data_IF_032104928492
#
_entry.id   IF_032104928492
#
_cell.length_a   1.000
_cell.length_b   1.000
_cell.length_c   1.000
_cell.angle_alpha   90.00
_cell.angle_beta   90.00
_cell.angle_gamma   90.00
#
_symmetry.space_group_name_H-M   'P 1'
#
loop_
_entity.id
_entity.type
_entity.pdbx_description
1 polymer ?
#
# COMPACT_ATOMS: atom_id res chain seq x y z
N UNK A 1 1.74 -15.06 -28.51
CA UNK A 1 2.77 -15.92 -27.15
C UNK A 1 3.63 -15.04 -26.58
N UNK A 2 4.35 -14.53 -27.84
CA UNK A 2 5.09 -13.52 -27.05
C UNK A 2 4.16 -12.24 -26.20
N UNK A 3 3.31 -11.35 -26.85
CA UNK A 3 2.48 -10.25 -26.22
C UNK A 3 2.48 -10.92 -24.76
N UNK A 4 1.49 -11.70 -24.94
CA UNK A 4 0.97 -12.35 -23.90
C UNK A 4 1.73 -12.64 -22.26
N UNK A 5 2.85 -13.12 -22.73
CA UNK A 5 4.27 -13.30 -21.81
C UNK A 5 4.88 -12.00 -21.37
N UNK A 6 4.76 -10.99 -22.45
CA UNK A 6 4.97 -9.31 -21.89
C UNK A 6 4.02 -8.93 -20.93
N UNK A 7 2.78 -8.99 -21.57
CA UNK A 7 1.53 -8.45 -20.56
C UNK A 7 1.75 -9.12 -19.05
N UNK A 8 1.69 -10.66 -18.95
CA UNK A 8 1.93 -11.49 -17.80
C UNK A 8 3.25 -10.71 -17.18
N UNK A 9 3.99 -10.21 -17.73
CA UNK A 9 5.48 -9.84 -16.80
C UNK A 9 5.05 -7.94 -16.09
N UNK A 10 4.56 -7.66 -17.22
CA UNK A 10 3.98 -6.12 -16.46
C UNK A 10 3.11 -6.07 -15.63
N UNK A 11 1.90 -7.04 -16.01
CA UNK A 11 1.11 -7.09 -14.39
C UNK A 11 1.86 -7.53 -13.42
N UNK A 12 2.89 -8.53 -13.21
CA UNK A 12 3.11 -9.46 -11.90
C UNK A 12 4.45 -7.91 -11.42
N UNK A 13 4.98 -7.54 -12.28
CA UNK A 13 6.07 -6.80 -11.97
C UNK A 13 5.78 -5.59 -11.62
N UNK A 14 4.46 -4.91 -11.69
CA UNK A 14 3.55 -3.68 -11.63
C UNK A 14 2.73 -4.15 -9.89
N UNK A 15 2.12 -5.42 -9.59
CA UNK A 15 1.50 -5.86 -8.65
C UNK A 15 2.27 -5.69 -7.56
N UNK A 16 3.67 -6.24 -7.40
CA UNK A 16 5.11 -6.37 -6.96
C UNK A 16 5.67 -5.16 -6.14
N UNK A 17 5.34 -4.01 -7.14
CA UNK A 17 5.76 -3.09 -7.06
C UNK A 17 4.84 -2.31 -5.83
N UNK A 18 3.64 -2.52 -6.63
CA UNK A 18 2.84 -1.79 -5.97
C UNK A 18 2.73 -2.52 -4.25
N UNK A 19 3.02 -3.78 -4.36
CA UNK A 19 2.53 -4.69 -2.99
C UNK A 19 3.82 -4.19 -1.88
N UNK A 20 4.99 -3.80 -2.67
CA UNK A 20 6.00 -3.30 -1.87
C UNK A 20 5.77 -1.42 -1.24
N UNK A 21 4.91 -0.67 -2.16
CA UNK A 21 5.04 0.35 -2.11
C UNK A 21 3.79 0.34 -0.60
N UNK A 22 2.81 -0.49 -0.69
CA UNK A 22 1.95 -0.69 0.03
C UNK A 22 2.01 -1.21 1.64
N UNK A 23 2.93 -1.96 1.42
CA UNK A 23 4.09 -2.39 2.68
C UNK A 23 4.94 -1.16 3.61
N UNK A 24 5.16 -0.93 2.43
CA UNK A 24 6.86 0.17 2.95
C UNK A 24 5.49 1.73 3.48
N UNK A 25 4.33 1.91 2.70
CA UNK A 25 3.25 2.77 3.34
C UNK A 25 2.54 2.35 4.40
N UNK A 26 2.44 1.25 5.19
CA UNK A 26 2.10 0.56 6.40
C UNK A 26 3.18 0.63 7.58
N UNK A 27 4.32 0.34 7.52
CA UNK A 27 5.34 0.32 7.81
C UNK A 27 5.81 2.05 8.51
N UNK A 28 5.32 2.50 7.45
CA UNK A 28 6.09 4.24 8.10
C UNK A 28 4.84 4.65 8.47
N UNK A 29 3.48 4.02 8.32
CA UNK A 29 2.42 4.70 9.04
C UNK A 29 2.26 4.66 10.79
N UNK A 30 2.82 3.28 10.83
CA UNK A 30 3.01 2.23 12.07
C UNK A 30 3.91 3.37 12.82
N UNK A 31 4.96 3.48 12.18
CA UNK A 31 6.41 3.95 13.01
C UNK A 31 6.20 5.32 13.54
N UNK A 32 5.49 6.15 12.84
CA UNK A 32 4.91 7.43 12.75
C UNK A 32 4.00 7.70 13.64
N UNK A 33 3.01 6.14 13.91
CA UNK A 33 1.99 6.45 15.44
C UNK A 33 2.73 6.18 16.82
N UNK A 34 3.55 5.30 16.71
CA UNK A 34 4.77 4.54 17.51
C UNK A 34 5.96 5.50 17.80
N UNK A 35 5.80 7.22 17.46
CA UNK A 35 6.70 7.94 18.02
C UNK A 35 8.57 7.56 17.95
N UNK A 36 8.84 6.52 17.06
CA UNK A 36 10.29 6.14 16.92
C UNK A 36 10.25 7.26 15.89
N UNK A 37 11.07 8.06 16.29
CA UNK A 37 12.20 8.83 15.40
C UNK A 37 13.16 8.15 14.78
N UNK A 38 13.03 7.57 13.34
CA UNK A 38 13.47 6.41 12.69
C UNK A 38 15.25 6.79 12.63
N UNK A 39 15.85 6.53 14.02
CA UNK A 39 17.14 6.13 13.77
C UNK A 39 18.05 5.32 12.12
N UNK A 40 18.65 5.96 11.20
CA UNK A 40 19.20 5.37 9.78
C UNK A 40 19.82 3.91 9.95
N UNK A 41 20.23 3.16 10.66
CA UNK A 41 20.84 1.96 10.71
C UNK A 41 19.89 0.45 10.72
N UNK A 42 19.51 0.39 12.24
CA UNK A 42 18.38 -0.18 12.14
C UNK A 42 17.16 -0.23 11.67
N UNK A 43 16.94 0.33 11.18
CA UNK A 43 15.40 1.00 10.24
C UNK A 43 15.30 0.20 9.17
N UNK A 44 16.71 0.08 8.03
CA UNK A 44 16.63 -0.31 7.14
C UNK A 44 16.59 -2.04 7.32
N UNK A 45 17.06 -2.43 8.55
CA UNK A 45 17.47 -3.79 8.70
C UNK A 45 15.86 -4.27 9.26
N UNK A 46 15.30 -3.48 9.36
CA UNK A 46 13.61 -4.32 10.19
C UNK A 46 12.91 -3.61 9.06
N UNK A 47 13.13 -2.60 7.74
CA UNK A 47 11.85 -2.52 6.79
C UNK A 47 12.29 -3.69 6.11
N UNK A 48 13.50 -4.01 5.78
CA UNK A 48 14.05 -5.02 5.14
C UNK A 48 13.20 -6.78 5.86
N UNK A 49 13.43 -6.91 6.99
CA UNK A 49 12.45 -7.79 7.39
C UNK A 49 11.09 -8.12 7.34
N UNK A 50 10.71 -6.72 7.44
CA UNK A 50 9.02 -6.33 7.16
C UNK A 50 9.09 -7.08 5.41
N UNK A 51 9.91 -6.63 4.18
CA UNK A 51 9.84 -7.03 3.24
C UNK A 51 9.72 -8.41 2.81
N UNK A 52 10.74 -9.22 3.45
CA UNK A 52 11.25 -10.39 3.73
C UNK A 52 9.99 -11.38 4.22
N UNK A 53 9.59 -10.96 5.14
CA UNK A 53 7.76 -11.60 5.79
C UNK A 53 6.78 -11.65 5.10
N UNK A 54 6.22 -10.07 4.33
CA UNK A 54 5.58 -10.04 3.12
C UNK A 54 6.06 -10.71 1.96
N UNK A 55 7.33 -10.88 1.72
CA UNK A 55 7.15 -11.68 0.57
C UNK A 55 7.32 -13.20 0.37
N UNK A 56 7.53 -13.75 1.45
CA UNK A 56 7.42 -15.14 2.42
C UNK A 56 5.57 -15.14 2.52
N UNK A 57 5.01 -14.17 2.94
CA UNK A 57 3.51 -14.46 3.37
C UNK A 57 2.62 -14.28 2.17
N UNK A 58 3.32 -13.07 0.81
CA UNK A 58 2.36 -13.72 -0.40
C UNK A 58 2.49 -14.89 -1.56
N UNK A 59 4.07 -15.25 -0.96
CA UNK A 59 4.35 -16.49 -2.37
C UNK A 59 3.89 -17.53 -1.69
N UNK A 60 3.68 -17.47 -0.10
CA UNK A 60 2.75 -18.95 0.69
C UNK A 60 1.45 -18.99 0.16
N UNK A 61 0.63 -17.73 0.22
CA UNK A 61 -1.02 -17.36 -0.33
C UNK A 61 -0.69 -17.84 -2.03
N UNK A 62 -0.22 -17.07 -2.72
CA UNK A 62 -0.21 -17.42 -4.02
C UNK A 62 -0.10 -19.13 -4.35
N UNK A 63 0.79 -19.71 -3.48
CA UNK A 63 0.45 -21.56 -3.83
C UNK A 63 -0.78 -22.13 -3.08
N UNK A 64 -1.55 -21.19 -2.27
CA UNK A 64 -2.69 -21.53 -1.60
C UNK A 64 -4.16 -21.25 -2.73
N UNK A 65 -3.71 -20.35 -3.94
CA UNK A 65 -4.46 -19.90 -4.42
C UNK A 65 -5.18 -18.83 -3.97
N UNK A 66 -4.84 -18.21 -3.21
CA UNK A 66 -5.10 -16.63 -3.08
C UNK A 66 -4.58 -15.42 -3.19
N UNK A 67 -5.03 -14.03 -3.39
CA UNK A 67 -4.87 -13.12 -3.95
C UNK A 67 -3.58 -12.54 -3.22
N UNK A 68 -2.74 -11.51 -3.28
CA UNK A 68 -1.69 -11.31 -3.00
C UNK A 68 -2.43 -11.08 -1.54
N UNK A 69 -1.09 -11.00 -0.83
CA UNK A 69 -1.04 -10.81 1.15
C UNK A 69 -0.81 -9.73 0.98
N UNK A 70 -1.03 -8.78 1.71
CA UNK A 70 -0.43 -6.99 1.42
C UNK A 70 -0.93 -6.78 3.37
N UNK A 71 -0.14 -5.98 3.71
CA UNK A 71 -0.12 -5.51 4.96
C UNK A 71 -1.35 -4.36 5.60
N UNK A 72 -2.39 -4.34 6.11
CA UNK A 72 -3.49 -3.75 6.30
C UNK A 72 -2.94 -2.36 6.98
N UNK A 73 -3.42 -1.11 6.50
CA UNK A 73 -2.83 0.20 7.46
C UNK A 73 -3.68 0.15 8.55
N UNK A 74 -5.00 -0.95 8.59
CA UNK A 74 -6.43 -1.00 10.14
C UNK A 74 -5.49 -1.72 11.19
N UNK A 75 -3.94 -2.53 10.59
CA UNK A 75 -3.39 -2.96 11.67
C UNK A 75 -2.38 -2.45 12.56
N UNK A 76 -2.43 -0.94 11.72
CA UNK A 76 -1.77 0.13 12.88
C UNK A 76 -2.79 0.07 14.11
N UNK A 77 -3.99 0.04 14.23
CA UNK A 77 -4.61 0.11 15.37
C UNK A 77 -4.03 -0.75 16.61
N UNK A 78 -3.50 -1.83 16.42
CA UNK A 78 -2.76 -2.42 17.16
C UNK A 78 -1.68 -1.38 17.94
N UNK A 79 -0.76 -0.64 17.16
CA UNK A 79 0.06 0.51 17.51
C UNK A 79 -0.47 1.75 18.36
N UNK A 80 -1.37 1.76 18.35
CA UNK A 80 -2.39 2.94 18.92
C UNK A 80 -2.57 2.38 20.24
N UNK A 81 -3.16 1.46 20.28
CA UNK A 81 -4.00 0.52 21.79
C UNK A 81 -2.49 -0.11 22.17
N UNK A 82 -1.46 0.68 21.98
CA UNK A 82 -0.30 -0.16 22.92
C UNK A 82 0.01 -1.17 22.60
N UNK A 83 -0.31 -1.56 21.47
CA UNK A 83 0.71 -2.67 20.63
C UNK A 83 2.59 -2.16 20.53
N UNK A 84 3.05 -3.26 21.50
CA UNK A 84 4.67 -3.01 20.81
C UNK A 84 5.22 -4.34 20.35
N UNK A 85 4.48 -5.41 20.22
CA UNK A 85 5.20 -6.66 19.90
C UNK A 85 3.88 -7.28 18.53
N UNK A 86 4.99 -8.01 18.14
CA UNK A 86 4.10 -8.82 16.87
C UNK A 86 3.35 -10.02 17.68
N UNK A 87 3.13 -10.06 19.27
CA UNK A 87 2.16 -11.10 19.65
C UNK A 87 0.74 -10.73 19.41
N UNK A 88 0.39 -9.05 19.23
CA UNK A 88 -0.78 -8.71 19.06
C UNK A 88 -1.36 -9.07 18.01
N UNK A 89 -0.54 -9.26 16.60
CA UNK A 89 -0.63 -9.51 15.78
C UNK A 89 -0.85 -11.33 14.90
N UNK A 90 0.04 -11.93 16.63
CA UNK A 90 -0.17 -13.38 16.29
C UNK A 90 -1.09 -13.76 16.99
N UNK A 91 -2.04 -13.39 17.29
CA UNK A 91 -3.43 -13.30 18.70
C UNK A 91 -4.28 -13.18 17.78
N UNK A 92 -4.33 -11.79 16.68
CA UNK A 92 -5.27 -11.54 15.95
C UNK A 92 -5.26 -12.71 14.71
N UNK A 93 -4.09 -13.07 14.08
CA UNK A 93 -4.18 -13.98 13.22
C UNK A 93 -4.48 -15.56 13.41
N UNK A 94 -4.73 -16.05 14.78
CA UNK A 94 -4.95 -16.96 15.76
C UNK A 94 -6.69 -16.85 15.73
N UNK A 95 -7.14 -15.82 15.95
CA UNK A 95 -8.31 -15.79 15.99
C UNK A 95 -9.00 -15.48 14.66
N UNK A 96 -8.32 -14.82 13.71
CA UNK A 96 -8.77 -15.19 12.25
C UNK A 96 -9.10 -16.66 11.77
N UNK A 97 -8.04 -17.25 12.16
CA UNK A 97 -8.29 -18.85 12.06
C UNK A 97 -9.33 -19.46 12.64
N UNK A 98 -9.75 -18.85 13.91
CA UNK A 98 -10.98 -19.51 14.23
C UNK A 98 -12.53 -19.06 13.62
N UNK A 99 -11.55 -17.60 13.21
CA UNK A 99 -12.93 -16.55 12.94
C UNK A 99 -13.73 -17.93 11.20
N UNK A 100 -12.63 -18.83 10.33
CA UNK A 100 -13.30 -19.26 9.70
C UNK A 100 -14.48 -20.24 9.62
N UNK A 101 -14.70 -20.75 10.99
CA UNK A 101 -15.67 -21.80 11.26
C UNK A 101 -17.02 -20.65 11.64
N UNK A 102 -16.62 -19.52 11.81
CA UNK A 102 -17.86 -18.76 11.60
C UNK A 102 -18.15 -17.81 10.61
N UNK A 103 -17.35 -17.72 9.89
CA UNK A 103 -17.41 -16.97 8.76
C UNK A 103 -18.68 -17.87 7.78
N UNK A 104 -19.09 -18.89 7.32
CA UNK A 104 -20.63 -19.58 6.98
C UNK A 104 -21.74 -18.54 7.62
N UNK A 105 -21.15 -18.40 9.08
CA UNK A 105 -22.55 -17.47 9.61
C UNK A 105 -22.65 -16.01 9.31
N UNK A 106 -21.53 -15.35 8.92
CA UNK A 106 -21.29 -14.27 8.37
C UNK A 106 -22.37 -13.94 7.02
N UNK A 107 -22.06 -14.74 6.50
CA UNK A 107 -23.44 -14.64 4.85
C UNK A 107 -24.54 -14.17 5.11
N UNK A 108 -25.52 -14.26 6.58
CA UNK A 108 -27.14 -14.49 7.12
C UNK A 108 -26.45 -12.20 7.24
N UNK A 109 -25.72 -11.54 7.59
CA UNK A 109 -25.27 -10.17 7.08
C UNK A 109 -25.86 -9.52 6.73
N UNK A 110 -26.93 -8.63 6.72
CA UNK A 110 -27.09 -7.90 5.29
C UNK A 110 -25.95 -7.13 4.95
N UNK A 111 -26.08 -6.90 3.69
CA UNK A 111 -24.96 -5.84 2.73
C UNK A 111 -24.84 -4.71 3.25
N UNK A 112 -25.90 -3.63 4.28
CA UNK A 112 -26.58 -2.83 4.66
C UNK A 112 -25.59 -2.35 5.74
N UNK A 113 -25.14 -3.25 6.69
CA UNK A 113 -24.74 -3.45 7.89
C UNK A 113 -23.11 -3.40 7.40
N UNK A 114 -22.57 -4.48 6.50
CA UNK A 114 -21.49 -4.48 6.33
C UNK A 114 -20.89 -3.16 5.57
N UNK A 115 -21.39 -2.56 4.56
CA UNK A 115 -21.61 -1.08 4.42
C UNK A 115 -21.17 0.22 5.10
N UNK A 116 -21.73 0.27 5.99
CA UNK A 116 -21.69 0.88 6.95
C UNK A 116 -20.67 0.99 7.55
N UNK A 117 -19.62 -0.44 7.91
CA UNK A 117 -18.76 -0.62 8.40
C UNK A 117 -17.81 -0.13 7.56
N UNK A 118 -17.48 -0.43 6.51
CA UNK A 118 -16.78 -0.04 5.44
C UNK A 118 -16.51 1.93 5.38
N UNK A 119 -17.59 2.20 5.19
CA UNK A 119 -17.62 3.44 4.96
C UNK A 119 -16.91 4.26 6.58
N UNK A 120 -17.37 3.85 7.42
CA UNK A 120 -16.65 4.37 9.09
C UNK A 120 -15.04 3.98 8.58
N UNK A 121 -14.45 3.21 8.76
CA UNK A 121 -13.34 2.66 8.26
C UNK A 121 -12.94 3.80 7.25
N UNK A 122 -12.99 3.52 6.14
CA UNK A 122 -12.80 4.55 5.36
C UNK A 122 -12.56 5.88 5.89
N UNK A 123 -13.49 6.73 6.65
CA UNK A 123 -13.23 7.97 7.56
C UNK A 123 -12.31 7.66 8.25
N UNK A 124 -12.08 6.77 9.07
CA UNK A 124 -10.76 6.76 9.89
C UNK A 124 -9.42 6.57 9.05
N UNK A 125 -9.50 5.81 8.15
CA UNK A 125 -8.21 5.80 6.94
C UNK A 125 -7.84 7.33 6.51
N UNK A 126 -9.00 7.99 6.54
CA UNK A 126 -8.41 9.31 6.38
C UNK A 126 -7.65 10.72 7.05
N UNK A 127 -7.34 9.79 8.57
CA UNK A 127 -7.03 10.81 9.58
C UNK A 127 -5.15 11.02 9.19
N UNK A 128 -5.06 9.87 8.27
CA UNK A 128 -3.39 10.24 7.36
C UNK A 128 -3.21 11.39 6.79
N UNK A 129 -3.94 11.48 6.07
CA UNK A 129 -4.03 13.21 4.53
C UNK A 129 -3.52 14.42 5.76
N UNK A 130 -3.75 14.21 7.17
CA UNK A 130 -3.59 15.53 7.87
C UNK A 130 -2.29 15.80 8.02
N UNK A 131 -1.13 14.84 7.73
CA UNK A 131 0.06 14.17 7.84
C UNK A 131 1.17 15.09 6.59
N UNK A 132 0.40 15.07 5.35
CA UNK A 132 0.17 15.05 4.12
C UNK A 132 1.21 17.12 4.30
N UNK A 133 1.83 17.47 3.98
CA UNK A 133 2.45 18.98 3.57
C UNK A 133 1.63 19.54 2.44
N UNK A 134 0.40 19.95 2.61
CA UNK A 134 -0.33 20.57 1.32
C UNK A 134 0.50 22.15 0.93
N UNK A 135 1.09 22.75 1.93
CA UNK A 135 2.34 23.77 1.29
C UNK A 135 3.38 23.31 0.15
N UNK A 136 3.65 22.11 0.35
CA UNK A 136 4.48 21.77 -0.56
C UNK A 136 4.08 21.82 -1.83
N UNK A 137 4.06 22.01 -3.10
CA UNK A 137 3.59 21.75 -4.13
C UNK A 137 3.99 20.11 -4.83
N UNK A 138 5.66 19.69 -4.36
CA UNK A 138 5.85 18.68 -4.41
C UNK A 138 5.26 17.67 -3.87
N UNK A 139 4.46 17.91 -3.00
CA UNK A 139 4.18 16.35 -2.23
C UNK A 139 2.37 16.90 -2.52
N UNK A 140 2.12 17.84 -2.14
CA UNK A 140 0.37 17.83 -2.27
C UNK A 140 -0.19 17.75 -3.83
N UNK A 141 0.32 18.29 -4.75
CA UNK A 141 0.05 17.62 -6.05
C UNK A 141 -0.19 16.37 -6.21
N UNK A 142 1.12 15.41 -6.35
CA UNK A 142 1.03 13.91 -6.34
C UNK A 142 -0.14 13.57 -5.26
N UNK A 143 -0.37 13.75 -4.30
CA UNK A 143 -1.00 13.30 -2.92
C UNK A 143 -2.66 13.43 -3.65
N UNK A 144 -2.98 14.56 -4.22
CA UNK A 144 -3.54 14.88 -4.48
C UNK A 144 -4.75 14.12 -5.44
N UNK A 145 -3.36 13.88 -6.47
CA UNK A 145 -3.63 13.05 -8.01
C UNK A 145 -4.27 11.90 -7.46
N UNK A 146 -3.16 10.80 -6.53
CA UNK A 146 -3.12 9.77 -5.80
C UNK A 146 -4.84 9.36 -5.34
N UNK A 147 -5.30 10.54 -4.40
CA UNK A 147 -6.78 10.52 -3.72
C UNK A 147 -7.38 10.64 -5.19
N UNK A 148 -7.58 11.36 -5.47
CA UNK A 148 -8.62 11.67 -6.36
C UNK A 148 -8.72 10.78 -7.79
N UNK A 149 -7.86 10.16 -8.33
CA UNK A 149 -7.49 9.44 -9.27
C UNK A 149 -7.95 7.62 -8.65
N UNK A 150 -7.63 7.56 -7.82
CA UNK A 150 -7.97 5.66 -7.32
C UNK A 150 -9.48 5.67 -7.78
N UNK A 151 -10.73 6.62 -6.77
CA UNK A 151 -12.11 6.73 -7.21
C UNK A 151 -12.19 6.72 -8.39
N UNK A 152 -11.93 7.62 -9.19
CA UNK A 152 -12.17 8.03 -10.43
C UNK A 152 -11.97 7.16 -11.85
N UNK A 153 -10.61 6.27 -11.40
CA UNK A 153 -10.58 5.25 -12.19
C UNK A 153 -10.84 3.80 -11.93
N UNK A 154 -11.53 3.44 -10.68
CA UNK A 154 -11.56 2.34 -10.34
C UNK A 154 -10.58 1.44 -10.34
N UNK A 155 -9.17 1.82 -9.73
CA UNK A 155 -7.97 1.19 -10.35
C UNK A 155 -6.79 1.63 -9.57
N UNK A 156 -6.65 1.21 -8.22
CA UNK A 156 -6.02 1.29 -6.97
C UNK A 156 -4.44 2.11 -8.30
N UNK A 157 -4.19 0.60 -9.21
CA UNK A 157 -2.84 0.97 -9.64
C UNK A 157 -3.01 2.45 -10.57
N UNK A 158 -3.76 2.44 -11.11
CA UNK A 158 -4.19 3.76 -12.26
C UNK A 158 -3.94 4.68 -11.88
N UNK A 159 -4.40 4.97 -10.04
CA UNK A 159 -4.29 6.37 -9.21
C UNK A 159 -3.21 6.33 -8.77
N UNK A 160 -2.35 5.08 -7.95
CA UNK A 160 -0.78 5.49 -7.72
C UNK A 160 -0.06 5.74 -9.07
N UNK A 161 -0.08 5.23 -9.90
CA UNK A 161 0.28 5.33 -11.13
C UNK A 161 0.55 7.02 -11.69
N UNK A 162 -0.84 7.81 -11.65
CA UNK A 162 -0.49 8.89 -11.92
C UNK A 162 -0.18 9.85 -10.97
N UNK A 163 -0.09 9.73 -9.35
CA UNK A 163 0.34 10.21 -8.79
C UNK A 163 2.12 10.04 -8.51
N UNK A 164 2.71 8.91 -8.74
CA UNK A 164 3.87 9.00 -9.53
C UNK A 164 4.31 9.70 -9.88
N UNK A 165 3.81 9.95 -11.40
CA UNK A 165 4.19 10.47 -12.36
C UNK A 165 3.91 11.58 -13.08
N UNK A 166 2.89 12.60 -11.81
CA UNK A 166 2.83 13.79 -11.06
C UNK A 166 3.91 14.11 -10.50
N UNK A 167 4.51 13.50 -9.23
CA UNK A 167 5.39 13.62 -8.44
C UNK A 167 7.01 13.51 -9.45
N UNK A 168 7.37 12.85 -10.44
CA UNK A 168 8.72 13.27 -10.57
C UNK A 168 8.82 13.92 -12.41
N UNK A 169 7.18 14.05 -12.56
CA UNK A 169 7.05 15.40 -13.78
C UNK A 169 7.49 16.55 -12.82
N UNK A 170 7.08 17.21 -11.86
CA UNK A 170 7.04 18.36 -10.73
C UNK A 170 8.69 18.55 -10.79
N UNK A 171 9.33 17.35 -10.44
CA UNK A 171 10.90 17.51 -9.27
C UNK A 171 11.39 17.27 -10.92
N UNK A 172 11.32 16.85 -11.88
CA UNK A 172 12.20 17.30 -13.50
C UNK A 172 11.52 18.56 -13.78
N UNK A 173 10.58 19.52 -13.93
CA UNK A 173 10.48 20.88 -14.72
C UNK A 173 10.68 21.78 -13.45
N UNK A 174 10.64 21.48 -11.89
CA UNK A 174 11.07 22.36 -11.12
C UNK A 174 12.82 22.42 -10.74
N UNK A 175 13.69 21.96 -11.68
CA UNK A 175 15.02 21.40 -11.89
C UNK A 175 15.69 20.90 -10.31
N UNK A 176 14.83 19.88 -9.56
CA UNK A 176 15.00 19.54 -8.84
C UNK A 176 15.49 17.59 -8.89
N UNK A 177 15.74 17.29 -10.66
CA UNK A 177 16.00 15.79 -10.65
C UNK A 177 17.13 15.22 -10.35
N UNK A 178 18.10 15.80 -9.62
CA UNK A 178 18.81 15.10 -8.96
C UNK A 178 18.86 14.41 -7.17
N UNK A 179 17.46 15.50 -6.71
CA UNK A 179 17.14 15.04 -5.55
C UNK A 179 16.31 13.67 -5.52
N UNK A 180 15.36 13.51 -6.75
CA UNK A 180 15.25 12.38 -6.92
C UNK A 180 15.91 11.25 -6.84
N UNK A 181 16.06 10.03 -6.14
CA UNK A 181 16.29 8.75 -6.72
C UNK A 181 16.12 8.02 -8.07
N UNK A 182 17.01 7.56 -8.37
CA UNK A 182 17.14 7.39 -9.34
C UNK A 182 16.03 5.43 -9.95
N UNK A 183 15.95 5.18 -8.45
CA UNK A 183 14.65 4.07 -8.31
C UNK A 183 13.07 4.52 -8.66
N UNK A 184 13.21 5.56 -7.96
CA UNK A 184 11.70 6.35 -8.37
C UNK A 184 11.54 6.69 -9.50
N UNK A 185 12.34 7.12 -10.60
CA UNK A 185 12.10 7.28 -12.28
C UNK A 185 11.76 6.12 -12.69
N UNK A 186 12.36 4.57 -12.28
CA UNK A 186 12.65 3.54 -12.75
C UNK A 186 11.16 2.69 -12.57
N UNK A 187 10.66 3.73 -11.60
CA UNK A 187 9.37 2.76 -10.97
C UNK A 187 8.69 3.68 -11.62
N UNK A 188 8.49 5.25 -11.83
CA UNK A 188 7.05 5.52 -12.56
C UNK A 188 7.58 5.25 -13.97
N UNK A 189 8.70 4.99 -14.91
CA UNK A 189 8.61 4.42 -16.31
C UNK A 189 8.14 2.73 -16.14
N UNK A 190 8.08 2.20 -15.33
CA UNK A 190 7.06 1.14 -15.39
C UNK A 190 5.67 1.39 -15.53
N UNK A 191 5.41 1.95 -14.69
CA UNK A 191 3.58 2.44 -14.28
C UNK A 191 2.97 3.23 -15.93
N UNK A 192 4.14 4.07 -15.89
CA UNK A 192 3.56 4.54 -17.62
C UNK A 192 3.74 4.05 -18.67
N UNK A 193 5.13 2.76 -18.27
CA UNK A 193 4.41 1.64 -19.56
C UNK A 193 3.05 0.90 -18.94
N UNK A 194 2.94 0.45 -18.43
CA UNK A 194 1.56 0.05 -17.77
C UNK A 194 0.52 0.79 -18.34
N UNK A 195 0.62 1.93 -18.03
CA UNK A 195 -0.62 2.92 -18.44
C UNK A 195 -0.85 3.05 -20.00
N UNK A 196 0.19 2.61 -20.60
CA UNK A 196 -0.09 2.72 -22.02
C UNK A 196 -0.16 1.47 -22.68
N UNK A 197 -0.02 0.41 -22.29
CA UNK A 197 -0.41 -1.03 -22.57
C UNK A 197 -1.34 -1.22 -21.80
N UNK A 198 -2.31 -1.10 -20.76
CA UNK A 198 -3.64 -1.73 -20.39
C UNK A 198 -4.67 -0.38 -21.01
N UNK A 199 -4.62 0.79 -21.11
CA UNK A 199 -5.47 1.38 -22.18
C UNK A 199 -5.91 1.65 -23.64
#
# INVERSE_FOLDING_TARGET
>A
MLVAIVMAGVIIATLCVMDVIETMGTVIATDHILDHKIHHDETCDKIRKTLEADAIATSAGALMGITTVSTFIESTAMAVEGGRTGFSGAVTSALFILAIFIAPFASVIPSAATATTLIITGVFMMAVVKEINFKDVEEALPAFFTMAFIPLTYSLITGIALGLVTHTAIAVFSGRWKQVKVGTYIITLLFVVQLIIFN
#
